data_IF_099125105758
#
_entry.id   IF_099125105758
#
_cell.length_a   1.000
_cell.length_b   1.000
_cell.length_c   1.000
_cell.angle_alpha   90.00
_cell.angle_beta   90.00
_cell.angle_gamma   90.00
#
_symmetry.space_group_name_H-M   'P 1'
#
loop_
_entity.id
_entity.type
_entity.pdbx_description
1 polymer ?
#
# COMPACT_ATOMS: atom_id res chain seq x y z
N UNK A 1 -8.56 -58.77 21.33
CA UNK A 1 -7.63 -58.44 22.32
C UNK A 1 -8.35 -56.47 21.98
N UNK A 2 -9.57 -55.92 22.81
CA UNK A 2 -9.28 -55.55 24.13
C UNK A 2 -8.10 -54.82 24.07
N UNK A 3 -7.91 -53.55 24.41
CA UNK A 3 -8.75 -52.64 25.55
C UNK A 3 -9.20 -51.60 24.76
N UNK A 4 -10.42 -50.85 24.84
CA UNK A 4 -10.81 -49.65 25.14
C UNK A 4 -10.25 -49.12 26.94
N UNK A 5 -10.55 -47.74 26.88
CA UNK A 5 -11.30 -46.62 27.90
C UNK A 5 -10.24 -44.95 28.02
N UNK A 6 -11.88 -44.24 27.96
CA UNK A 6 -11.02 -43.05 28.16
C UNK A 6 -10.57 -42.32 29.22
N UNK A 7 -10.39 -41.12 29.32
CA UNK A 7 -10.68 -40.32 30.44
C UNK A 7 -11.05 -38.46 30.29
N UNK A 8 -12.46 -38.35 30.42
CA UNK A 8 -12.88 -36.59 29.97
C UNK A 8 -12.41 -36.06 31.31
N UNK A 9 -12.20 -34.77 31.81
CA UNK A 9 -13.06 -34.43 32.35
C UNK A 9 -13.40 -33.05 32.15
N UNK A 10 -14.60 -32.64 32.07
CA UNK A 10 -15.44 -31.49 31.60
C UNK A 10 -15.10 -30.39 32.93
N UNK A 11 -15.35 -29.00 32.50
CA UNK A 11 -15.45 -28.12 33.62
C UNK A 11 -16.50 -27.04 32.38
N UNK A 12 -17.46 -27.20 32.82
CA UNK A 12 -18.59 -25.81 31.99
C UNK A 12 -19.31 -25.35 33.03
N UNK A 13 -18.81 -23.67 32.98
CA UNK A 13 -19.58 -22.81 34.02
C UNK A 13 -19.11 -21.49 34.23
N UNK A 14 -20.12 -20.78 33.80
CA UNK A 14 -21.09 -20.10 33.48
C UNK A 14 -21.56 -18.37 32.74
N UNK A 15 -21.98 -18.40 31.82
CA UNK A 15 -23.18 -17.42 31.78
C UNK A 15 -22.66 -16.15 31.81
N UNK A 16 -22.92 -15.20 30.86
CA UNK A 16 -23.82 -13.67 30.38
C UNK A 16 -24.24 -13.52 29.14
N UNK A 17 -25.89 -13.32 29.16
CA UNK A 17 -26.35 -13.17 27.72
C UNK A 17 -26.91 -11.56 28.02
N UNK A 18 -26.54 -10.67 27.17
CA UNK A 18 -27.73 -9.50 26.75
C UNK A 18 -27.27 -8.74 25.45
N UNK A 19 -28.68 -8.77 24.90
CA UNK A 19 -28.99 -8.44 23.61
C UNK A 19 -28.87 -7.04 23.36
N UNK A 20 -28.11 -6.06 22.36
CA UNK A 20 -28.55 -4.92 21.63
C UNK A 20 -29.85 -4.61 20.91
N UNK A 21 -30.71 -4.18 20.86
CA UNK A 21 -31.99 -4.18 20.01
C UNK A 21 -31.69 -3.52 18.94
N UNK A 22 -32.69 -4.12 17.76
CA UNK A 22 -32.86 -4.00 16.87
C UNK A 22 -33.81 -2.57 17.27
N UNK A 23 -33.46 -1.07 15.89
CA UNK A 23 -33.84 -0.22 15.67
C UNK A 23 -34.34 0.38 14.37
N UNK A 24 -35.93 -0.51 14.05
CA UNK A 24 -36.49 -0.68 12.69
C UNK A 24 -37.09 0.54 12.49
N UNK A 25 -37.02 1.36 11.20
CA UNK A 25 -37.02 2.67 10.92
C UNK A 25 -37.46 2.34 9.56
N UNK A 26 -38.98 2.68 8.86
CA UNK A 26 -39.16 2.16 7.65
C UNK A 26 -39.08 3.33 6.67
N UNK A 27 -39.15 2.84 5.50
CA UNK A 27 -38.96 4.60 4.72
C UNK A 27 -38.80 3.84 3.30
N UNK A 28 -40.14 4.22 2.89
CA UNK A 28 -40.78 4.33 1.81
C UNK A 28 -39.84 4.07 0.16
N UNK A 29 -39.81 3.02 -0.75
CA UNK A 29 -39.50 2.78 -2.29
C UNK A 29 -40.25 3.98 -3.05
N UNK A 30 -39.61 4.73 -4.00
CA UNK A 30 -40.36 5.36 -4.88
C UNK A 30 -40.54 4.37 -6.12
N UNK A 31 -41.97 4.54 -6.65
CA UNK A 31 -42.26 3.55 -7.62
C UNK A 31 -41.70 4.79 -9.21
N UNK A 32 -41.42 4.01 -10.18
CA UNK A 32 -40.87 4.20 -11.33
C UNK A 32 -42.15 4.76 -12.20
N UNK A 33 -42.49 6.08 -12.82
CA UNK A 33 -43.07 6.09 -13.80
C UNK A 33 -42.92 8.14 -13.98
N UNK A 34 -42.77 8.37 -15.86
CA UNK A 34 -41.85 8.90 -15.50
C UNK A 34 -42.30 9.39 -17.20
N UNK A 35 -43.23 9.80 -18.36
CA UNK A 35 -43.78 9.99 -19.52
C UNK A 35 -42.92 10.87 -20.05
N UNK A 36 -42.79 10.99 -21.64
CA UNK A 36 -42.34 11.76 -22.54
C UNK A 36 -43.32 12.97 -22.78
N UNK A 37 -42.38 14.18 -23.12
CA UNK A 37 -41.96 14.23 -24.50
C UNK A 37 -41.31 15.57 -24.70
N UNK A 38 -40.51 15.55 -26.13
CA UNK A 38 -40.30 16.25 -27.41
C UNK A 38 -39.51 17.37 -26.98
N UNK A 39 -38.40 17.92 -27.67
CA UNK A 39 -38.10 18.58 -28.71
C UNK A 39 -36.96 18.76 -29.59
N UNK A 40 -37.75 19.05 -30.92
CA UNK A 40 -36.48 18.95 -32.20
C UNK A 40 -36.86 20.48 -32.07
N UNK A 41 -35.15 20.67 -33.27
CA UNK A 41 -34.33 20.26 -34.04
C UNK A 41 -33.39 21.53 -34.02
N UNK A 42 -31.94 21.28 -34.83
CA UNK A 42 -31.89 21.16 -36.19
C UNK A 42 -30.12 20.87 -36.80
N UNK A 43 -29.92 20.20 -37.56
CA UNK A 43 -28.78 21.09 -38.51
C UNK A 43 -27.52 21.40 -37.71
N UNK A 44 -26.40 21.30 -38.84
CA UNK A 44 -25.81 19.95 -40.11
C UNK A 44 -24.65 20.07 -40.31
N UNK A 45 -23.33 19.82 -41.18
CA UNK A 45 -22.33 19.99 -41.90
C UNK A 45 -20.84 19.79 -40.33
N UNK A 46 -20.33 18.68 -41.24
CA UNK A 46 -19.22 18.46 -40.68
C UNK A 46 -18.14 19.69 -40.75
N UNK A 47 -16.53 19.84 -40.05
CA UNK A 47 -15.43 19.70 -40.84
C UNK A 47 -14.58 19.35 -40.02
N UNK A 48 -13.09 18.95 -40.40
CA UNK A 48 -12.27 17.75 -39.83
C UNK A 48 -10.79 18.33 -39.58
N UNK A 49 -10.18 17.93 -38.49
CA UNK A 49 -8.58 17.83 -38.36
C UNK A 49 -8.85 18.63 -36.89
N UNK A 50 -7.85 18.60 -36.25
CA UNK A 50 -6.14 17.95 -36.16
C UNK A 50 -6.12 17.10 -34.72
N UNK A 51 -4.97 16.04 -35.09
CA UNK A 51 -4.67 15.28 -34.23
C UNK A 51 -3.12 16.74 -33.52
N UNK A 52 -3.47 16.25 -32.34
CA UNK A 52 -2.13 16.70 -31.24
C UNK A 52 -1.65 15.32 -30.44
N UNK A 53 -0.93 14.46 -30.46
CA UNK A 53 0.20 13.78 -29.97
C UNK A 53 0.21 14.33 -28.45
N UNK A 54 -0.67 13.87 -27.37
CA UNK A 54 -0.14 13.43 -25.73
C UNK A 54 0.47 12.65 -25.85
N UNK A 55 1.62 12.55 -25.00
CA UNK A 55 2.39 11.05 -25.17
C UNK A 55 1.58 10.14 -23.96
N UNK A 56 0.85 9.39 -23.66
CA UNK A 56 0.14 8.46 -23.04
C UNK A 56 1.11 8.02 -22.47
N UNK A 57 1.87 8.62 -21.37
CA UNK A 57 2.89 7.78 -20.42
C UNK A 57 2.53 6.39 -20.59
N UNK A 58 3.42 5.76 -20.28
CA UNK A 58 3.23 4.12 -20.65
C UNK A 58 2.89 3.66 -19.48
N UNK A 59 1.64 3.56 -19.05
CA UNK A 59 1.26 2.47 -18.14
C UNK A 59 1.01 1.46 -18.28
N UNK A 60 2.09 0.49 -18.69
CA UNK A 60 2.17 -0.83 -19.50
C UNK A 60 1.79 -1.64 -18.33
N UNK A 61 0.56 -1.98 -18.18
CA UNK A 61 -0.26 -2.46 -17.10
C UNK A 61 0.20 -3.82 -17.99
N UNK A 62 1.41 -5.13 -18.10
CA UNK A 62 2.00 -5.87 -17.93
C UNK A 62 0.95 -7.15 -17.57
N UNK A 63 0.23 -7.93 -18.42
CA UNK A 63 -0.43 -8.95 -17.91
C UNK A 63 -0.07 -9.82 -16.65
N UNK A 64 -0.40 -9.76 -15.66
CA UNK A 64 0.01 -10.29 -14.63
C UNK A 64 0.14 -12.08 -14.47
N UNK A 65 0.59 -12.58 -15.16
CA UNK A 65 0.64 -14.24 -15.86
C UNK A 65 1.76 -14.79 -16.35
N UNK A 66 2.70 -13.64 -16.69
CA UNK A 66 4.15 -14.18 -17.15
C UNK A 66 5.34 -13.47 -16.88
N UNK A 67 5.00 -13.29 -15.82
CA UNK A 67 6.16 -11.41 -15.69
C UNK A 67 7.33 -12.31 -14.72
N UNK A 68 7.59 -13.42 -14.13
CA UNK A 68 8.55 -14.10 -13.72
C UNK A 68 9.07 -14.69 -14.60
N UNK A 69 8.81 -14.88 -16.20
CA UNK A 69 9.91 -15.16 -17.24
C UNK A 69 10.32 -14.21 -18.00
N UNK A 70 10.12 -13.23 -17.87
CA UNK A 70 10.09 -11.65 -18.29
C UNK A 70 11.69 -11.19 -17.87
N UNK A 71 12.84 -10.75 -18.84
CA UNK A 71 13.62 -10.88 -18.20
C UNK A 71 13.19 -9.14 -17.82
N UNK A 72 14.21 -8.90 -16.46
CA UNK A 72 14.03 -7.58 -15.61
C UNK A 72 14.39 -6.41 -16.23
N UNK A 73 13.73 -5.31 -15.98
CA UNK A 73 14.57 -4.16 -16.64
C UNK A 73 15.90 -3.65 -16.12
N UNK A 74 16.75 -2.66 -16.47
CA UNK A 74 17.70 -2.27 -16.07
C UNK A 74 17.53 -1.86 -14.51
N UNK A 75 16.42 -1.10 -14.60
CA UNK A 75 15.90 -0.60 -13.18
C UNK A 75 15.92 -1.54 -11.99
N UNK A 76 14.81 -2.52 -12.13
CA UNK A 76 14.51 -3.45 -11.62
C UNK A 76 15.60 -4.15 -11.19
N UNK A 77 16.62 -4.83 -12.21
CA UNK A 77 17.83 -4.98 -11.72
C UNK A 77 18.81 -4.35 -10.87
N UNK A 78 19.13 -3.17 -11.05
CA UNK A 78 19.60 -2.31 -9.57
C UNK A 78 18.88 -1.88 -8.44
N UNK A 79 17.67 -1.66 -8.72
CA UNK A 79 16.70 -2.19 -7.28
C UNK A 79 16.77 -3.49 -6.59
N UNK A 80 17.36 -4.34 -7.15
CA UNK A 80 17.80 -5.78 -6.64
C UNK A 80 18.93 -6.01 -6.05
N UNK A 81 19.74 -5.08 -6.18
CA UNK A 81 21.14 -5.05 -5.59
C UNK A 81 21.05 -4.32 -4.42
N UNK A 82 19.69 -3.12 -4.01
CA UNK A 82 19.91 -2.65 -2.69
C UNK A 82 19.26 -3.42 -1.75
N UNK A 83 18.76 -4.97 -2.66
CA UNK A 83 17.62 -5.63 -1.61
C UNK A 83 18.87 -6.36 -0.16
N UNK A 84 18.13 -5.96 0.73
CA UNK A 84 18.85 -6.65 2.22
C UNK A 84 18.18 -8.17 2.00
N UNK A 85 19.13 -8.89 2.56
CA UNK A 85 19.19 -10.17 2.16
C UNK A 85 19.10 -11.13 3.72
N UNK A 86 18.80 -12.41 3.98
CA UNK A 86 19.12 -13.21 4.92
C UNK A 86 18.18 -12.71 5.86
N UNK A 87 17.71 -12.74 7.31
CA UNK A 87 17.32 -13.09 8.43
C UNK A 87 16.55 -11.60 8.64
N UNK A 88 15.16 -11.27 8.95
CA UNK A 88 14.65 -9.88 9.03
C UNK A 88 13.54 -10.37 10.55
N UNK A 89 14.35 -10.03 11.37
CA UNK A 89 13.43 -10.39 13.11
C UNK A 89 12.62 -9.06 13.20
N UNK A 90 10.96 -9.10 13.02
CA UNK A 90 10.22 -8.01 13.44
C UNK A 90 9.09 -8.24 14.46
N UNK A 91 8.48 -7.10 14.73
CA UNK A 91 7.85 -6.52 16.21
C UNK A 91 7.11 -7.84 17.03
N UNK A 92 6.31 -8.91 16.75
CA UNK A 92 5.68 -9.65 17.07
C UNK A 92 6.39 -10.87 17.21
N UNK A 93 7.50 -11.13 17.50
CA UNK A 93 8.72 -12.22 17.65
C UNK A 93 8.35 -12.81 16.48
N UNK A 94 8.11 -12.11 15.51
CA UNK A 94 7.62 -13.17 13.83
C UNK A 94 9.08 -13.14 12.79
N UNK A 95 9.35 -13.43 11.68
CA UNK A 95 10.48 -13.16 11.05
C UNK A 95 10.23 -13.39 9.75
N UNK A 96 11.11 -12.95 8.94
CA UNK A 96 11.14 -12.81 7.68
C UNK A 96 12.56 -13.13 6.96
N UNK A 97 12.19 -14.20 5.94
CA UNK A 97 13.95 -14.54 5.41
C UNK A 97 13.66 -14.11 4.07
N UNK A 98 15.09 -13.29 3.38
CA UNK A 98 15.06 -12.79 2.23
C UNK A 98 16.00 -13.67 1.64
N UNK A 99 16.09 -14.17 0.47
CA UNK A 99 17.43 -14.78 -0.32
C UNK A 99 17.51 -14.66 -1.83
N UNK A 100 18.33 -14.25 -2.08
CA UNK A 100 18.58 -14.32 -3.62
C UNK A 100 18.55 -15.82 -4.19
N UNK A 101 17.75 -15.90 -5.69
CA UNK A 101 17.39 -16.85 -6.11
C UNK A 101 19.13 -17.16 -6.94
N UNK A 102 19.35 -18.70 -7.30
CA UNK A 102 20.62 -18.83 -8.00
C UNK A 102 20.09 -19.00 -9.19
N UNK A 103 20.84 -18.38 -10.27
CA UNK A 103 21.16 -18.35 -11.83
C UNK A 103 19.90 -17.59 -12.10
N UNK A 104 19.41 -16.62 -11.49
CA UNK A 104 18.06 -15.85 -11.47
C UNK A 104 18.38 -14.13 -10.53
N UNK A 105 19.03 -13.49 -11.64
CA UNK A 105 19.81 -12.33 -10.94
C UNK A 105 18.36 -11.22 -10.81
N UNK A 106 18.04 -10.28 -9.92
CA UNK A 106 16.81 -10.12 -9.30
C UNK A 106 15.91 -10.76 -9.11
N UNK A 107 15.43 -11.87 -8.87
CA UNK A 107 14.53 -12.37 -8.12
C UNK A 107 14.73 -12.86 -7.10
N UNK A 108 13.81 -13.24 -5.89
CA UNK A 108 13.66 -13.49 -4.82
C UNK A 108 12.90 -14.25 -3.76
N UNK A 109 13.48 -15.11 -3.29
CA UNK A 109 12.83 -16.21 -2.39
C UNK A 109 12.24 -15.41 -0.99
N UNK A 110 10.87 -15.11 -1.00
CA UNK A 110 10.58 -14.35 0.60
C UNK A 110 9.95 -15.19 1.00
N UNK A 111 10.09 -15.95 2.74
CA UNK A 111 9.60 -16.68 3.48
C UNK A 111 9.02 -16.19 4.68
N UNK A 112 7.54 -16.52 4.59
CA UNK A 112 7.27 -15.85 6.02
C UNK A 112 6.32 -17.03 6.58
N UNK A 113 6.34 -18.03 7.60
CA UNK A 113 5.66 -18.66 8.30
C UNK A 113 5.89 -19.64 7.19
N UNK A 114 5.01 -20.27 6.97
CA UNK A 114 5.07 -21.80 5.99
C UNK A 114 4.55 -21.19 4.79
N UNK A 115 4.58 -19.89 4.45
CA UNK A 115 4.77 -19.13 2.81
C UNK A 115 5.79 -19.02 2.29
N UNK A 116 5.96 -19.13 1.27
CA UNK A 116 7.22 -18.46 0.47
C UNK A 116 6.50 -17.98 -1.27
N UNK A 117 6.85 -17.05 -1.47
CA UNK A 117 6.48 -16.02 -2.31
C UNK A 117 7.82 -15.64 -3.38
N UNK A 118 7.57 -16.03 -4.89
CA UNK A 118 8.86 -15.27 -5.26
C UNK A 118 8.09 -13.94 -5.65
N UNK A 119 9.12 -12.86 -5.43
CA UNK A 119 8.88 -11.48 -5.56
C UNK A 119 10.25 -11.27 -6.66
N UNK A 120 9.78 -10.49 -7.40
CA UNK A 120 10.85 -9.61 -8.35
C UNK A 120 10.21 -8.00 -7.72
N UNK A 121 11.82 -6.93 -7.88
CA UNK A 121 11.69 -5.82 -7.55
C UNK A 121 10.57 -4.74 -8.45
N UNK A 122 9.80 -3.65 -8.32
CA UNK A 122 9.47 -2.92 -8.92
C UNK A 122 10.02 -1.61 -8.82
N UNK A 123 10.70 -1.28 -10.00
CA UNK A 123 10.52 0.68 -9.91
C UNK A 123 9.96 1.46 -8.70
N UNK A 124 10.89 2.47 -8.02
CA UNK A 124 10.33 3.45 -7.06
C UNK A 124 11.32 4.55 -7.40
N UNK A 125 10.06 5.80 -8.03
CA UNK A 125 10.29 7.08 -7.45
C UNK A 125 11.32 7.33 -6.05
N UNK A 126 10.68 6.97 -5.22
CA UNK A 126 11.66 7.17 -3.62
C UNK A 126 12.89 6.71 -3.29
N UNK A 127 13.14 5.84 -4.22
CA UNK A 127 14.41 4.48 -3.93
C UNK A 127 14.08 3.85 -3.18
N UNK A 128 13.25 3.85 -2.34
CA UNK A 128 12.84 2.75 -1.39
C UNK A 128 12.49 1.46 -2.04
N UNK A 129 13.16 0.08 -1.96
CA UNK A 129 12.89 -1.06 -2.32
C UNK A 129 11.70 -1.80 -2.16
N UNK A 130 11.26 -2.22 -3.11
CA UNK A 130 10.00 -3.00 -3.24
C UNK A 130 9.93 -3.79 -4.32
N UNK A 131 9.64 -5.27 -3.50
CA UNK A 131 9.45 -6.44 -3.92
C UNK A 131 8.41 -6.90 -3.89
N UNK A 132 7.78 -7.86 -5.13
CA UNK A 132 6.16 -7.98 -5.40
C UNK A 132 6.49 -9.12 -5.89
N UNK A 133 5.30 -10.30 -5.18
CA UNK A 133 4.73 -11.65 -5.86
C UNK A 133 3.50 -11.04 -6.37
N UNK A 134 3.51 -10.82 -8.07
CA UNK A 134 2.28 -10.39 -8.79
C UNK A 134 0.91 -11.66 -8.66
N UNK A 135 1.54 -13.06 -8.52
CA UNK A 135 0.80 -13.85 -8.14
C UNK A 135 0.01 -13.87 -6.92
N UNK A 136 0.56 -13.61 -5.36
CA UNK A 136 0.37 -13.83 -4.58
C UNK A 136 -0.36 -12.51 -4.14
N UNK A 137 -0.17 -11.49 -4.65
CA UNK A 137 -0.42 -10.22 -4.29
C UNK A 137 0.55 -9.54 -3.44
N UNK A 138 1.25 -9.98 -2.64
CA UNK A 138 1.93 -9.52 -1.46
C UNK A 138 3.17 -9.17 -1.94
N UNK A 139 3.48 -7.96 -1.33
CA UNK A 139 4.75 -6.82 -1.43
C UNK A 139 5.50 -6.92 -0.07
N UNK A 140 6.88 -6.70 0.04
CA UNK A 140 7.70 -6.65 0.57
C UNK A 140 8.33 -5.21 -0.02
N UNK A 141 8.40 -4.42 1.78
CA UNK A 141 8.73 -2.96 1.30
C UNK A 141 9.91 -2.80 2.49
N UNK A 142 11.22 -2.45 1.68
CA UNK A 142 12.20 -2.67 2.52
C UNK A 142 12.67 -0.35 2.49
N UNK A 143 12.43 0.16 3.53
CA UNK A 143 13.01 1.40 3.79
C UNK A 143 14.06 1.70 4.62
N UNK A 144 14.87 2.80 4.87
CA UNK A 144 16.38 2.36 5.33
C UNK A 144 16.56 2.07 6.69
N UNK A 145 15.14 2.52 7.33
CA UNK A 145 14.80 1.89 9.44
C UNK A 145 14.64 1.22 9.35
N UNK A 146 13.63 -0.03 8.75
CA UNK A 146 12.96 -1.08 8.57
C UNK A 146 12.45 -1.33 7.51
N UNK A 147 11.75 -2.73 7.43
CA UNK A 147 10.96 -3.61 6.37
C UNK A 147 9.81 -4.02 6.78
N UNK A 148 8.85 -4.06 6.18
CA UNK A 148 7.45 -4.54 6.18
C UNK A 148 6.90 -5.31 5.20
N UNK A 149 6.07 -6.41 5.14
CA UNK A 149 5.47 -6.97 4.41
C UNK A 149 3.45 -6.54 4.24
N UNK A 150 3.24 -6.65 3.24
CA UNK A 150 1.78 -6.32 2.51
C UNK A 150 1.18 -7.35 2.13
N UNK A 151 -0.15 -8.12 2.22
CA UNK A 151 -1.12 -8.32 1.27
C UNK A 151 -1.88 -7.01 0.90
N UNK A 152 -1.50 -6.93 -0.55
CA UNK A 152 -1.73 -5.63 -1.54
C UNK A 152 -3.42 -6.00 -1.98
N UNK A 153 -3.59 -7.30 -2.21
CA UNK A 153 -5.29 -8.10 -2.10
C UNK A 153 -6.09 -7.62 -1.08
N UNK A 154 -5.59 -8.06 0.16
CA UNK A 154 -6.21 -7.84 1.15
C UNK A 154 -6.45 -6.13 1.83
N UNK A 155 -5.23 -5.53 1.33
CA UNK A 155 -4.90 -4.13 2.28
C UNK A 155 -4.50 -4.71 3.52
N UNK A 156 -3.70 -5.72 3.92
CA UNK A 156 -3.51 -5.89 5.15
C UNK A 156 -1.88 -6.10 5.07
N UNK A 157 -1.25 -5.83 6.57
CA UNK A 157 -0.32 -5.65 6.75
C UNK A 157 -0.21 -6.75 7.42
N UNK A 158 0.86 -7.74 7.28
CA UNK A 158 1.17 -9.43 7.28
C UNK A 158 2.44 -9.12 8.87
N UNK A 159 3.50 -8.02 8.50
CA UNK A 159 4.38 -7.68 9.52
C UNK A 159 4.52 -6.35 9.43
N UNK A 160 5.32 -6.15 10.48
CA UNK A 160 6.01 -4.44 10.53
C UNK A 160 7.55 -4.90 11.10
N UNK A 161 7.93 -3.92 11.35
CA UNK A 161 8.87 -3.22 11.91
C UNK A 161 10.01 -4.74 11.85
N UNK A 162 10.14 -4.81 10.64
CA UNK A 162 11.41 -6.40 10.33
C UNK A 162 12.62 -5.10 10.38
N UNK A 163 13.81 -5.83 11.08
CA UNK A 163 14.70 -5.34 11.10
C UNK A 163 16.13 -6.64 10.18
N UNK A 164 16.96 -6.21 9.09
CA UNK A 164 17.67 -6.95 8.63
C UNK A 164 18.79 -6.47 10.22
N UNK A 165 20.33 -7.24 9.43
CA UNK A 165 21.51 -6.85 10.11
C UNK A 165 21.37 -5.55 9.47
N UNK A 166 21.87 -5.27 8.20
CA UNK A 166 22.53 -4.37 7.48
C UNK A 166 21.53 -2.65 8.08
N UNK A 167 20.29 -2.72 8.63
CA UNK A 167 19.44 -1.77 9.06
C UNK A 167 19.57 -1.89 10.56
N UNK A 168 20.45 -2.41 11.50
CA UNK A 168 20.53 -2.39 13.14
C UNK A 168 21.99 -1.59 12.90
N UNK A 169 22.43 -1.64 12.07
CA UNK A 169 24.09 -1.04 12.34
C UNK A 169 23.62 -0.08 11.86
N UNK A 170 23.30 0.49 10.83
CA UNK A 170 22.10 1.52 9.93
C UNK A 170 21.71 2.37 11.22
N UNK A 171 21.50 2.22 12.46
CA UNK A 171 20.08 2.93 13.08
C UNK A 171 20.17 4.22 13.34
N UNK A 172 19.07 4.64 13.46
CA UNK A 172 18.23 5.81 12.96
C UNK A 172 18.88 7.49 12.45
N UNK A 173 20.29 7.17 11.96
CA UNK A 173 21.02 8.08 11.49
C UNK A 173 20.08 9.00 10.98
N UNK A 174 19.67 9.54 11.68
CA UNK A 174 18.50 11.20 11.13
C UNK A 174 18.85 11.55 9.56
N UNK A 175 18.43 10.97 8.15
CA UNK A 175 18.47 11.51 7.15
C UNK A 175 18.40 13.07 6.90
N UNK A 176 19.54 13.90 7.33
CA UNK A 176 19.71 15.36 7.49
C UNK A 176 18.42 15.73 6.56
N UNK A 177 16.88 15.86 6.96
CA UNK A 177 16.13 16.92 5.88
C UNK A 177 16.79 17.94 6.87
N UNK A 178 17.57 18.55 5.12
CA UNK A 178 18.80 19.85 5.36
C UNK A 178 17.79 20.71 5.12
N UNK A 179 17.67 21.54 6.09
CA UNK A 179 17.37 22.18 6.73
C UNK A 179 16.65 23.34 5.62
N UNK A 180 15.60 23.11 5.34
CA UNK A 180 14.67 24.36 4.83
C UNK A 180 14.26 25.51 5.24
N UNK A 181 15.59 26.43 5.84
CA UNK A 181 15.47 27.16 6.32
C UNK A 181 14.70 28.70 5.77
N UNK A 182 13.89 29.10 6.80
CA UNK A 182 12.66 30.25 6.44
C UNK A 182 13.22 31.26 5.51
N UNK A 183 11.92 31.49 4.40
CA UNK A 183 11.87 32.54 4.04
C UNK A 183 10.14 32.69 3.24
N UNK A 184 9.37 31.94 4.63
CA UNK A 184 7.95 32.52 4.07
C UNK A 184 7.24 32.50 5.83
N UNK A 185 7.23 33.51 6.95
CA UNK A 185 5.96 33.11 7.23
C UNK A 185 7.07 34.44 8.66
N UNK A 186 7.00 35.32 8.09
CA UNK A 186 6.50 36.49 9.00
C UNK A 186 5.24 37.19 9.22
N UNK A 187 4.35 36.84 10.41
CA UNK A 187 3.39 37.04 10.69
C UNK A 187 3.72 38.77 11.13
N UNK A 188 3.06 39.31 10.12
CA UNK A 188 3.12 41.07 10.49
C UNK A 188 1.44 41.20 11.99
N UNK A 189 2.24 41.34 13.03
CA UNK A 189 0.84 41.81 13.88
C UNK A 189 -0.17 43.02 13.60
N UNK A 190 -1.51 42.54 13.47
CA UNK A 190 -2.03 43.80 13.39
C UNK A 190 -2.03 45.19 14.67
N UNK A 191 -1.43 46.35 13.78
CA UNK A 191 -1.05 47.45 14.87
C UNK A 191 -2.38 47.85 15.53
N UNK A 192 -2.37 48.05 17.01
CA UNK A 192 -3.99 48.99 17.43
C UNK A 192 -4.36 49.74 17.22
N UNK A 193 -5.40 50.08 16.93
CA UNK A 193 -6.23 51.38 16.68
C UNK A 193 -6.18 52.53 17.76
N UNK A 194 -5.54 53.59 17.53
CA UNK A 194 -6.51 54.71 18.12
C UNK A 194 -6.13 55.93 17.62
N UNK A 195 -7.14 57.48 17.55
CA UNK A 195 -6.92 58.88 17.66
C UNK A 195 -6.39 58.98 15.78
N UNK A 196 -7.23 59.85 15.11
CA UNK A 196 -7.71 60.94 15.66
C UNK A 196 -8.57 61.59 14.10
N UNK A 197 -9.93 61.87 14.50
CA UNK A 197 -10.43 63.13 13.45
C UNK A 197 -9.67 64.56 13.44
N UNK A 198 -10.17 65.58 12.74
CA UNK A 198 -10.91 65.18 11.53
C UNK A 198 -10.78 66.58 10.60
N UNK A 199 -12.18 66.67 9.47
CA UNK A 199 -12.29 67.58 8.73
C UNK A 199 -13.42 67.50 7.36
N UNK A 200 -14.51 68.06 8.23
CA UNK A 200 -15.47 68.74 7.09
C UNK A 200 -16.71 69.27 7.75
#
# INVERSE_FOLDING_TARGET
MNRLLPAACSLTLMLAALPLAAQTTAGTAPTATGKARAGQATTDAASRKRAAARPAGAGASASASNILELPLSPAQLAAAERVHTGRADCEKKQSVQVDRVAGQPGHFDVRFGARSFRMVPEETTTGAVRLHDHRAQVVWLQIPSKSMMLDQRAGQRLVDVCLHAEQREGGPTQVAVSAVDDAASKPAAPAAGSLLEPAR
#
